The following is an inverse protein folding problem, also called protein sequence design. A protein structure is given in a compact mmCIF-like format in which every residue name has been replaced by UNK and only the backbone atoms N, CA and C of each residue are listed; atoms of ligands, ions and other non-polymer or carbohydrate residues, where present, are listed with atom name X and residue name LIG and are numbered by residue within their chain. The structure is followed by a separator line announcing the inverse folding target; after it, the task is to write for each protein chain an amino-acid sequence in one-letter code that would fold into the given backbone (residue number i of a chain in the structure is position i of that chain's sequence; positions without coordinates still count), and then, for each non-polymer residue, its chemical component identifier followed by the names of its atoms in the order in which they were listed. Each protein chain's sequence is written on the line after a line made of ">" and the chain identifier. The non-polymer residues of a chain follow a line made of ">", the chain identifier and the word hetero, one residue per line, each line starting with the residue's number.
data_IF_558649376357
#
_entry.id   IF_558649376357
#
_cell.length_a   1.000
_cell.length_b   1.000
_cell.length_c   1.000
_cell.angle_alpha   90.00
_cell.angle_beta   90.00
_cell.angle_gamma   90.00
#
_symmetry.space_group_name_H-M   'P 1'
#
loop_
_entity.id
_entity.type
_entity.pdbx_description
1 polymer ?
#
# COMPACT_ATOMS: atom_id res chain seq x y z
N UNK A 1 -23.81 9.14 -14.18
CA UNK A 1 -23.08 8.76 -13.18
C UNK A 1 -22.01 7.82 -14.00
N UNK A 2 -21.08 8.26 -14.68
CA UNK A 2 -20.09 7.07 -15.48
C UNK A 2 -19.90 6.16 -14.47
N UNK A 3 -20.47 4.94 -14.32
CA UNK A 3 -20.00 3.67 -13.91
C UNK A 3 -19.11 2.89 -14.48
N UNK A 4 -17.80 2.01 -13.43
CA UNK A 4 -17.01 1.18 -13.82
C UNK A 4 -17.39 0.45 -13.75
N UNK A 5 -18.74 -0.11 -14.76
CA UNK A 5 -19.51 -1.44 -15.21
C UNK A 5 -18.30 -2.34 -16.07
N UNK A 6 -18.39 -3.87 -15.24
CA UNK A 6 -17.35 -4.34 -16.06
C UNK A 6 -15.76 -4.40 -16.18
N UNK A 7 -15.43 -3.17 -15.26
CA UNK A 7 -14.12 -3.03 -14.60
C UNK A 7 -13.73 -3.66 -13.60
N UNK A 8 -12.75 -4.32 -13.72
CA UNK A 8 -11.63 -5.11 -12.04
C UNK A 8 -11.69 -3.62 -11.15
N UNK A 9 -11.90 -3.76 -9.75
CA UNK A 9 -12.16 -2.48 -8.71
C UNK A 9 -10.95 -2.95 -8.02
N UNK A 10 -9.94 -1.82 -7.53
CA UNK A 10 -8.19 -2.09 -7.16
C UNK A 10 -8.61 -0.94 -5.98
N UNK A 11 -8.27 -1.17 -4.36
CA UNK A 11 -8.13 0.00 -3.58
C UNK A 11 -6.61 0.12 -3.42
N UNK A 12 -6.30 1.22 -3.42
CA UNK A 12 -4.79 1.76 -3.40
C UNK A 12 -4.18 2.43 -2.25
N UNK A 13 -4.36 2.29 -0.80
CA UNK A 13 -3.84 3.13 -0.09
C UNK A 13 -2.84 4.08 0.15
N UNK A 14 -2.56 5.43 -0.35
CA UNK A 14 -1.20 6.06 0.12
C UNK A 14 -0.72 5.99 -1.76
N UNK A 15 -2.29 6.49 -1.88
CA UNK A 15 -2.49 6.50 -3.78
C UNK A 15 -1.98 7.88 -4.37
N UNK A 16 -1.15 8.51 -3.98
CA UNK A 16 -1.02 10.41 -4.11
C UNK A 16 0.05 10.57 -4.66
N UNK A 17 1.34 9.68 -4.30
CA UNK A 17 2.62 10.00 -4.49
C UNK A 17 3.51 8.51 -4.32
N UNK A 18 4.56 8.65 -5.07
CA UNK A 18 5.32 7.73 -4.78
C UNK A 18 5.19 6.48 -5.26
N UNK A 19 5.48 5.25 -5.01
CA UNK A 19 4.87 4.14 -4.85
C UNK A 19 3.44 3.66 -5.53
N UNK A 20 3.23 4.47 -4.10
CA UNK A 20 0.94 4.22 -4.40
C UNK A 20 0.37 4.88 -5.61
N UNK A 21 0.79 6.33 -5.75
CA UNK A 21 0.75 6.99 -7.29
C UNK A 21 0.95 5.80 -8.40
N UNK A 22 2.34 5.62 -8.66
CA UNK A 22 3.03 4.30 -9.44
C UNK A 22 1.90 3.33 -10.03
N UNK A 23 1.53 2.59 -8.72
CA UNK A 23 0.52 1.46 -8.94
C UNK A 23 -1.01 2.06 -9.01
N UNK A 24 -1.58 2.80 -8.86
CA UNK A 24 -2.24 3.72 -9.59
C UNK A 24 -2.86 3.73 -10.64
N UNK A 25 -1.35 4.66 -11.21
CA UNK A 25 -1.67 4.92 -12.75
C UNK A 25 -1.63 3.45 -13.68
N UNK A 26 -0.54 2.44 -13.11
CA UNK A 26 -0.15 1.87 -13.60
C UNK A 26 -1.51 0.43 -13.93
N UNK A 27 -2.17 0.99 -13.02
CA UNK A 27 -3.63 -0.01 -12.82
C UNK A 27 -4.34 0.50 -13.76
N UNK A 28 -4.78 1.88 -13.63
CA UNK A 28 -5.60 2.39 -14.42
C UNK A 28 -5.02 2.14 -16.15
N UNK A 29 -4.08 2.15 -16.71
CA UNK A 29 -3.47 1.75 -17.86
C UNK A 29 -3.96 0.40 -18.36
N UNK A 30 -3.79 -0.49 -17.28
CA UNK A 30 -4.47 -2.04 -16.96
C UNK A 30 -5.95 -2.05 -17.59
N UNK A 31 -6.99 -0.89 -17.95
CA UNK A 31 -8.27 -0.98 -17.62
C UNK A 31 -8.86 -1.44 -15.79
N UNK A 32 -7.99 -1.33 -15.13
CA UNK A 32 -8.86 -1.22 -14.24
C UNK A 32 -9.91 0.21 -13.59
N UNK A 33 -10.71 0.53 -12.64
CA UNK A 33 -11.05 1.31 -11.67
C UNK A 33 -10.13 1.36 -10.30
N UNK A 34 -9.27 2.65 -9.84
CA UNK A 34 -9.03 2.35 -8.73
C UNK A 34 -9.85 3.36 -7.93
N UNK A 35 -10.03 3.04 -7.00
CA UNK A 35 -10.25 3.66 -5.75
C UNK A 35 -9.05 4.37 -4.60
N UNK A 36 -8.62 5.54 -5.03
CA UNK A 36 -7.73 5.60 -4.51
C UNK A 36 -7.56 6.55 -3.00
N UNK A 37 -6.79 6.04 -2.07
CA UNK A 37 -7.09 6.58 -0.56
C UNK A 37 -5.60 7.59 -0.49
N UNK A 38 -6.05 8.59 0.30
CA UNK A 38 -4.67 9.51 0.72
C UNK A 38 -5.23 10.58 1.87
N UNK A 39 -4.68 11.19 2.72
CA UNK A 39 -4.80 11.97 3.40
C UNK A 39 -4.67 13.49 2.60
N UNK A 40 -3.60 13.42 1.73
CA UNK A 40 -3.34 14.66 0.99
C UNK A 40 -4.43 14.62 0.00
N UNK A 41 -5.35 15.33 0.30
CA UNK A 41 -6.50 16.03 -0.58
C UNK A 41 -6.43 16.56 -1.31
N UNK A 42 -5.22 17.43 -1.55
CA UNK A 42 -4.88 18.52 -2.57
C UNK A 42 -4.09 17.67 -4.19
N UNK A 43 -3.64 16.58 -3.62
CA UNK A 43 -2.88 15.78 -4.90
C UNK A 43 -3.80 15.21 -5.30
N UNK A 44 -4.78 14.48 -3.92
CA UNK A 44 -6.09 13.79 -4.87
C UNK A 44 -7.16 14.07 -5.46
N UNK A 45 -7.14 15.35 -5.23
CA UNK A 45 -8.07 16.57 -6.72
C UNK A 45 -7.14 16.53 -7.87
N UNK A 46 -6.10 16.46 -7.86
CA UNK A 46 -5.16 17.01 -9.34
C UNK A 46 -5.21 15.36 -9.38
N UNK A 47 -5.30 14.60 -8.78
CA UNK A 47 -5.35 13.46 -9.57
C UNK A 47 -7.09 13.02 -10.20
N UNK A 48 -8.26 13.33 -9.45
CA UNK A 48 -9.53 13.09 -9.75
C UNK A 48 -9.73 14.18 -10.87
N UNK A 49 -8.43 15.26 -11.44
CA UNK A 49 -8.56 15.84 -12.84
C UNK A 49 -8.03 15.40 -13.94
N UNK A 50 -6.89 14.30 -13.49
CA UNK A 50 -6.06 13.47 -14.56
C UNK A 50 -7.08 12.40 -15.00
N UNK A 51 -7.40 11.68 -14.39
CA UNK A 51 -7.62 10.67 -14.62
C UNK A 51 -9.24 10.69 -14.96
N UNK A 52 -10.42 10.01 -15.84
CA UNK A 52 -11.62 9.68 -15.91
C UNK A 52 -12.37 9.56 -15.24
N UNK A 53 -13.90 9.35 -14.54
CA UNK A 53 -14.16 9.44 -13.50
C UNK A 53 -14.82 7.99 -13.42
N UNK A 54 -14.79 7.51 -14.83
CA UNK A 54 -14.56 5.89 -14.59
C UNK A 54 -13.28 4.80 -14.61
N UNK A 55 -12.60 5.38 -14.47
CA UNK A 55 -11.15 5.32 -14.24
C UNK A 55 -10.69 5.47 -12.60
N UNK A 56 -10.96 6.58 -11.41
CA UNK A 56 -10.26 6.26 -10.66
C UNK A 56 -11.53 7.88 -9.76
N UNK A 57 -11.50 7.80 -8.53
CA UNK A 57 -11.92 7.64 -7.26
C UNK A 57 -11.25 8.34 -6.14
N UNK A 58 -11.07 9.51 -5.96
CA UNK A 58 -10.49 9.86 -4.87
C UNK A 58 -11.30 9.24 -3.46
N UNK A 59 -10.63 9.28 -2.26
CA UNK A 59 -11.37 9.03 -0.62
C UNK A 59 -10.56 9.98 -0.09
N UNK A 60 -10.40 10.96 0.23
CA UNK A 60 -9.48 11.61 1.24
C UNK A 60 -9.91 11.79 3.04
N UNK A 61 -8.55 10.70 3.35
CA UNK A 61 -9.13 10.65 5.06
C UNK A 61 -7.75 9.97 5.49
N UNK A 62 -7.82 9.49 6.84
CA UNK A 62 -6.68 8.96 7.41
C UNK A 62 -6.86 7.48 7.11
N UNK A 63 -5.98 7.18 7.46
CA UNK A 63 -6.16 5.32 6.54
C UNK A 63 -6.61 4.40 8.26
N UNK A 64 -5.92 5.65 9.08
CA UNK A 64 -5.91 4.48 10.98
C UNK A 64 -7.24 5.35 11.25
N UNK A 65 -8.05 5.91 10.53
CA UNK A 65 -9.43 6.24 11.26
C UNK A 65 -10.57 5.05 10.92
N UNK A 66 -11.13 4.35 11.57
CA UNK A 66 -12.02 2.99 11.73
C UNK A 66 -13.47 3.75 11.07
N UNK A 67 -14.05 4.88 11.06
CA UNK A 67 -15.21 5.69 10.75
C UNK A 67 -14.56 5.81 8.69
N UNK A 68 -13.89 6.22 8.68
CA UNK A 68 -13.15 6.83 7.04
C UNK A 68 -13.27 5.58 6.34
N UNK A 69 -12.43 4.14 7.03
CA UNK A 69 -12.17 2.87 6.54
C UNK A 69 -13.58 2.20 6.15
N UNK A 70 -14.35 1.89 7.21
CA UNK A 70 -16.04 1.57 7.16
C UNK A 70 -16.72 2.40 5.61
N UNK A 71 -16.92 3.55 5.89
CA UNK A 71 -17.78 4.13 5.08
C UNK A 71 -17.22 4.57 3.59
N UNK A 72 -15.61 3.89 3.28
CA UNK A 72 -15.11 3.84 2.00
C UNK A 72 -15.15 2.81 1.61
N UNK A 73 -14.75 1.62 2.28
CA UNK A 73 -15.24 0.17 2.09
C UNK A 73 -16.33 0.38 1.78
N UNK A 74 -17.85 0.62 2.08
CA UNK A 74 -18.80 0.68 2.14
C UNK A 74 -19.13 1.29 0.53
N UNK A 75 -18.86 2.48 0.52
CA UNK A 75 -18.81 3.38 -0.80
C UNK A 75 -18.16 2.51 -2.24
N UNK A 76 -17.22 2.20 -1.61
CA UNK A 76 -16.49 1.38 -2.83
C UNK A 76 -17.79 0.09 -3.43
N UNK A 77 -17.73 -0.79 -2.44
CA UNK A 77 -18.22 -1.91 -2.57
C UNK A 77 -20.12 -1.62 -3.66
N UNK A 78 -20.46 -0.30 -3.55
CA UNK A 78 -21.68 0.12 -4.44
C UNK A 78 -21.09 -0.07 -5.77
N UNK A 79 -20.27 0.31 -6.25
CA UNK A 79 -19.44 0.52 -7.28
C UNK A 79 -19.39 -0.87 -8.02
N UNK A 80 -19.06 -1.72 -7.37
CA UNK A 80 -18.63 -3.11 -7.99
C UNK A 80 -18.10 -4.04 -6.95
N UNK A 81 -17.78 -5.30 -7.17
CA UNK A 81 -16.75 -6.16 -6.43
C UNK A 81 -15.32 -5.73 -6.22
N UNK A 82 -14.82 -5.69 -4.84
CA UNK A 82 -13.27 -5.33 -5.00
C UNK A 82 -12.38 -6.46 -5.14
N UNK A 83 -12.12 -5.99 -6.36
CA UNK A 83 -10.84 -7.66 -7.08
C UNK A 83 -9.76 -7.32 -5.98
N UNK A 84 -9.51 -6.46 -5.57
CA UNK A 84 -7.58 -6.19 -5.19
C UNK A 84 -7.48 -4.68 -3.62
N UNK A 85 -7.33 -5.19 -2.94
CA UNK A 85 -6.55 -4.31 -1.74
C UNK A 85 -5.06 -4.32 -2.15
N UNK A 86 -4.52 -2.70 -2.45
CA UNK A 86 -2.86 -2.80 -1.73
C UNK A 86 -2.80 -1.74 -1.05
N UNK A 87 -2.51 -2.26 0.38
CA UNK A 87 -1.75 -1.73 1.54
C UNK A 87 -0.59 -1.17 1.58
N UNK A 88 -0.37 0.10 0.72
CA UNK A 88 0.60 0.95 0.63
C UNK A 88 0.94 1.48 1.56
N UNK A 89 0.39 2.53 2.04
CA UNK A 89 0.24 3.61 2.50
C UNK A 89 1.05 3.36 4.33
N UNK A 90 2.21 4.60 4.18
CA UNK A 90 2.81 4.58 5.44
C UNK A 90 4.19 5.52 5.79
N UNK A 91 4.17 5.62 6.61
CA UNK A 91 5.44 6.76 7.17
C UNK A 91 6.75 6.14 7.26
N UNK A 92 7.82 6.64 7.33
CA UNK A 92 9.24 6.45 7.80
C UNK A 92 9.27 7.28 9.09
N UNK A 93 10.14 6.33 9.74
CA UNK A 93 9.90 7.33 10.90
C UNK A 93 11.91 6.63 11.78
N UNK A 94 12.63 8.60 10.92
CA UNK A 94 14.25 7.90 11.51
C UNK A 94 14.83 9.07 12.63
N UNK A 95 14.92 8.35 13.54
CA UNK A 95 15.49 8.36 14.55
C UNK A 95 16.28 7.77 15.12
N UNK A 96 17.53 8.43 16.48
CA UNK A 96 18.32 7.77 17.22
C UNK A 96 17.30 6.82 18.20
N UNK A 97 17.42 5.36 18.95
CA UNK A 97 16.72 4.79 19.55
C UNK A 97 15.78 5.74 20.71
N UNK A 98 17.04 6.35 21.72
CA UNK A 98 16.42 8.03 22.79
C UNK A 98 15.90 8.72 22.52
N UNK A 99 16.15 9.38 20.92
CA UNK A 99 15.16 10.53 20.33
C UNK A 99 13.54 10.45 20.25
N UNK A 100 13.08 9.23 20.33
CA UNK A 100 11.49 8.40 20.14
C UNK A 100 10.85 9.28 21.53
N UNK A 101 9.47 9.70 21.14
CA UNK A 101 8.67 10.58 21.62
C UNK A 101 7.14 9.55 21.34
N UNK A 102 6.08 9.88 22.18
CA UNK A 102 4.91 8.93 21.90
C UNK A 102 4.56 9.53 20.51
N UNK A 103 4.45 10.63 20.04
CA UNK A 103 3.73 10.62 18.90
C UNK A 103 4.35 10.10 17.78
N UNK A 104 5.67 10.43 17.88
CA UNK A 104 6.57 9.68 16.77
C UNK A 104 5.98 8.00 16.85
N UNK A 105 5.90 7.59 17.91
CA UNK A 105 5.50 5.74 17.88
C UNK A 105 4.09 5.89 17.41
N UNK A 106 3.04 6.87 17.59
CA UNK A 106 1.61 6.62 17.13
C UNK A 106 1.72 7.00 15.91
N UNK A 107 2.42 8.11 15.11
CA UNK A 107 2.30 7.94 13.77
C UNK A 107 2.85 7.31 13.06
N UNK A 108 3.70 6.35 13.40
CA UNK A 108 4.39 5.03 12.88
C UNK A 108 3.19 3.99 12.49
N UNK A 109 2.70 3.73 14.06
CA UNK A 109 1.98 2.73 14.03
C UNK A 109 0.73 2.64 13.35
N UNK A 110 0.07 4.14 12.48
CA UNK A 110 -0.83 4.33 12.07
C UNK A 110 -0.69 3.31 10.52
N UNK A 111 0.54 3.05 10.18
CA UNK A 111 0.77 2.18 9.19
C UNK A 111 0.09 0.75 9.12
N UNK A 112 0.23 0.17 10.74
CA UNK A 112 0.02 -1.06 10.72
C UNK A 112 -1.70 -1.14 11.09
N UNK A 113 -2.29 -0.15 12.16
CA UNK A 113 -3.00 0.40 11.86
C UNK A 113 -4.31 0.09 11.12
N UNK A 114 -4.03 0.92 9.94
CA UNK A 114 -4.47 1.16 8.61
C UNK A 114 -4.16 0.14 7.64
N UNK A 115 -3.40 -0.95 7.72
CA UNK A 115 -3.42 -2.04 7.23
C UNK A 115 -4.10 -3.41 7.86
N UNK A 116 -4.71 -3.61 8.74
CA UNK A 116 -5.75 -4.46 9.38
C UNK A 116 -6.86 -3.75 9.13
N UNK A 117 -6.79 -2.34 9.64
CA UNK A 117 -8.52 -2.00 9.36
C UNK A 117 -9.06 -2.33 7.71
N UNK A 118 -8.27 -1.68 6.71
CA UNK A 118 -8.66 -1.90 5.60
C UNK A 118 -8.58 -3.05 5.26
N UNK A 119 -7.53 -3.93 5.66
CA UNK A 119 -7.87 -5.71 5.38
C UNK A 119 -9.19 -6.27 5.67
N UNK A 120 -9.45 -5.97 7.05
CA UNK A 120 -11.13 -6.57 7.47
C UNK A 120 -12.21 -5.47 6.79
N UNK A 121 -11.82 -4.44 6.75
CA UNK A 121 -13.45 -4.36 6.17
C UNK A 121 -13.10 -4.58 4.57
N UNK A 122 -11.84 -5.13 4.13
CA UNK A 122 -12.18 -5.29 2.65
C UNK A 122 -13.03 -6.75 2.66
N UNK A 123 -12.34 -7.44 3.66
CA UNK A 123 -12.51 -9.10 3.63
C UNK A 123 -14.23 -9.68 4.01
N UNK A 124 -14.69 -7.85 5.22
CA UNK A 124 -15.83 -8.65 5.45
C UNK A 124 -17.35 -8.49 4.31
N UNK A 125 -16.77 -7.31 2.93
CA UNK A 125 -17.29 -6.84 2.06
C UNK A 125 -17.19 -8.08 1.12
N UNK A 126 -16.25 -8.61 0.90
CA UNK A 126 -15.69 -9.09 -0.66
C UNK A 126 -14.80 -11.02 0.14
N UNK A 127 -14.56 -11.33 1.35
CA UNK A 127 -13.87 -12.23 1.02
C UNK A 127 -14.43 -13.73 0.58
N UNK A 128 -15.36 -13.62 0.61
CA UNK A 128 -16.08 -14.78 -0.13
C UNK A 128 -15.87 -15.22 -1.55
N UNK A 129 -15.13 -14.01 -2.40
CA UNK A 129 -14.87 -13.78 -3.23
C UNK A 129 -13.53 -14.35 -4.25
N UNK A 130 -12.93 -13.91 -5.50
CA UNK A 130 -11.49 -13.50 -5.52
C UNK A 130 -11.49 -12.26 -5.47
N UNK A 131 -10.45 -12.25 -4.18
CA UNK A 131 -9.64 -11.25 -3.70
C UNK A 131 -8.36 -11.31 -3.48
N UNK A 132 -7.68 -10.18 -4.23
CA UNK A 132 -6.46 -10.54 -3.76
C UNK A 132 -5.77 -9.31 -2.89
N UNK A 133 -4.89 -9.39 -2.19
CA UNK A 133 -4.70 -8.22 -1.23
C UNK A 133 -2.69 -8.27 -0.93
N UNK A 134 -2.38 -7.39 -1.29
CA UNK A 134 -1.13 -6.78 -1.25
C UNK A 134 -0.41 -6.15 -0.35
N UNK A 135 -0.06 -6.48 0.82
CA UNK A 135 0.47 -5.41 2.06
C UNK A 135 2.29 -5.23 1.59
N UNK A 136 2.14 -3.68 1.30
CA UNK A 136 3.87 -3.24 0.91
C UNK A 136 3.88 -3.13 2.18
N UNK A 137 4.92 -3.64 2.58
CA UNK A 137 5.90 -3.51 3.77
C UNK A 137 7.04 -3.04 3.34
N UNK A 138 8.71 -3.53 3.72
CA UNK A 138 10.12 -3.23 4.08
C UNK A 138 10.98 -4.30 3.96
N UNK A 139 12.25 -4.23 3.52
CA UNK A 139 13.41 -5.07 3.75
C UNK A 139 13.64 -4.74 5.64
N UNK A 140 13.04 -3.61 6.08
CA UNK A 140 12.62 -3.33 7.00
C UNK A 140 12.17 -4.07 8.34
N UNK A 141 11.27 -5.27 7.38
CA UNK A 141 10.45 -6.23 8.01
C UNK A 141 10.92 -7.40 8.14
N UNK A 142 12.35 -7.78 7.68
CA UNK A 142 13.01 -8.73 7.68
C UNK A 142 14.36 -8.62 8.26
N UNK A 143 15.14 -7.61 8.87
CA UNK A 143 16.22 -7.01 9.49
C UNK A 143 15.84 -5.88 10.20
N UNK A 144 16.84 -5.20 11.14
CA UNK A 144 17.03 -4.21 12.00
C UNK A 144 17.67 -3.29 11.51
N UNK A 145 17.35 -1.59 10.93
CA UNK A 145 18.25 -0.94 10.84
C UNK A 145 18.04 0.21 12.33
N UNK A 146 19.68 0.79 12.51
CA UNK A 146 19.81 1.52 13.80
C UNK A 146 19.13 2.61 13.88
N UNK A 147 18.42 3.29 13.37
CA UNK A 147 17.77 4.62 13.27
C UNK A 147 16.60 4.34 13.17
N UNK A 148 15.74 3.03 12.93
CA UNK A 148 14.72 2.77 12.17
C UNK A 148 14.03 1.79 13.21
N UNK A 149 14.50 2.23 14.60
CA UNK A 149 13.74 0.96 15.42
C UNK A 149 11.91 1.16 15.51
N UNK A 150 11.72 2.17 15.86
CA UNK A 150 9.77 2.14 15.88
C UNK A 150 9.38 1.49 14.23
N UNK A 151 10.13 2.04 13.16
CA UNK A 151 9.76 1.79 11.80
C UNK A 151 10.05 0.63 11.87
N UNK A 152 11.05 -0.38 11.81
CA UNK A 152 11.56 -1.69 11.90
C UNK A 152 10.25 -2.48 13.07
N UNK A 153 9.83 -2.50 13.65
CA UNK A 153 8.58 -2.64 14.58
C UNK A 153 7.62 -2.79 14.02
N UNK A 154 6.82 -1.40 13.69
CA UNK A 154 5.85 -1.44 12.43
C UNK A 154 6.04 -2.26 11.43
N UNK A 155 7.02 -2.58 10.87
CA UNK A 155 7.12 -3.46 9.83
C UNK A 155 7.05 -4.58 9.74
N UNK A 156 8.01 -5.51 10.73
CA UNK A 156 7.62 -6.88 11.50
C UNK A 156 6.26 -7.10 12.10
N UNK A 157 5.84 -5.94 12.96
CA UNK A 157 4.08 -6.02 13.04
C UNK A 157 2.78 -6.37 11.96
N UNK A 158 3.39 -5.29 10.63
CA UNK A 158 2.78 -6.06 9.42
C UNK A 158 3.24 -6.92 8.93
N UNK A 159 4.29 -7.54 8.97
CA UNK A 159 4.66 -8.97 8.26
C UNK A 159 3.96 -10.28 9.27
N UNK A 160 4.19 -9.87 10.68
CA UNK A 160 3.06 -10.64 11.18
C UNK A 160 1.46 -11.15 11.14
N UNK A 161 0.75 -9.76 10.67
CA UNK A 161 -0.63 -10.13 10.55
C UNK A 161 -0.51 -10.21 8.91
N UNK A 162 0.50 -10.35 8.30
CA UNK A 162 0.29 -10.61 6.91
C UNK A 162 0.15 -12.56 6.57
N UNK A 163 1.49 -12.65 7.36
CA UNK A 163 1.86 -14.18 7.67
C UNK A 163 0.09 -14.73 8.02
N UNK A 164 -0.37 -14.59 9.39
CA UNK A 164 -1.51 -14.88 10.02
C UNK A 164 -2.59 -14.71 8.98
N UNK A 165 -2.67 -13.56 7.68
CA UNK A 165 -3.86 -13.28 7.07
C UNK A 165 -3.71 -14.69 6.12
N UNK A 166 -2.29 -15.35 5.69
CA UNK A 166 -1.84 -16.18 4.62
C UNK A 166 -2.52 -17.65 5.19
N UNK A 167 -1.60 -17.43 6.27
CA UNK A 167 -2.45 -19.24 7.06
C UNK A 167 -3.58 -19.18 7.43
N UNK A 168 -4.39 -18.27 7.32
CA UNK A 168 -6.26 -17.94 7.94
C UNK A 168 -6.90 -17.82 6.71
N UNK A 169 -6.34 -17.97 5.53
CA UNK A 169 -6.90 -17.94 4.12
C UNK A 169 -6.21 -18.62 2.77
N UNK A 170 -5.59 -19.69 3.62
CA UNK A 170 -4.93 -20.58 2.95
C UNK A 170 -5.97 -21.75 2.39
N UNK A 171 -6.03 -22.17 1.20
CA UNK A 171 -7.05 -23.19 0.28
C UNK A 171 -8.28 -22.08 0.07
N UNK A 172 -8.49 -21.27 0.32
CA UNK A 172 -9.34 -20.33 -0.45
C UNK A 172 -9.27 -19.61 -2.13
N UNK A 173 -10.42 -19.16 -2.06
CA UNK A 173 -10.11 -17.69 -3.30
C UNK A 173 -9.48 -16.57 -2.73
N UNK A 174 -9.30 -16.19 -2.14
CA UNK A 174 -8.68 -15.01 -1.90
C UNK A 174 -7.06 -15.58 -1.38
N UNK A 175 -6.33 -14.27 -2.40
CA UNK A 175 -5.21 -14.47 -2.00
C UNK A 175 -4.20 -13.02 -1.31
N UNK A 176 -3.18 -13.85 -0.76
CA UNK A 176 -2.62 -12.65 0.40
C UNK A 176 -0.84 -12.52 -0.42
N UNK A 177 -0.72 -11.56 -0.89
CA UNK A 177 0.95 -11.52 -1.17
C UNK A 177 1.63 -10.49 0.10
N UNK A 178 2.89 -10.44 0.39
CA UNK A 178 3.64 -9.66 1.35
C UNK A 178 4.34 -9.10 0.44
N UNK A 179 5.26 -7.90 0.02
CA UNK A 179 5.61 -7.30 -0.33
C UNK A 179 7.26 -6.25 0.05
N UNK A 180 8.54 -6.56 0.10
CA UNK A 180 9.13 -5.65 0.91
C UNK A 180 10.47 -5.17 0.13
N UNK A 181 10.02 -4.66 -0.23
CA UNK A 181 10.77 -3.68 -1.15
C UNK A 181 12.19 -2.75 -0.04
N UNK A 182 13.11 -2.74 -0.73
CA UNK A 182 14.24 -1.85 -0.01
C UNK A 182 14.44 -0.52 -0.38
N UNK A 183 14.75 0.42 -0.29
CA UNK A 183 14.68 1.52 -0.63
C UNK A 183 13.73 2.11 -1.89
N UNK A 184 12.94 3.32 -2.10
CA UNK A 184 12.42 3.89 -3.31
C UNK A 184 12.68 5.52 -3.19
N UNK A 185 13.25 5.30 -4.41
CA UNK A 185 13.32 6.65 -5.10
C UNK A 185 11.94 7.98 -4.79
N UNK A 186 11.66 8.20 -4.00
CA UNK A 186 10.20 8.69 -3.67
C UNK A 186 10.44 10.10 -2.54
N UNK A 187 9.48 11.15 -2.70
CA UNK A 187 9.50 12.19 -1.17
C UNK A 187 9.43 11.14 -0.27
N UNK A 188 9.22 10.08 0.41
CA UNK A 188 9.10 8.88 1.71
C UNK A 188 10.88 9.65 2.44
N UNK A 189 11.51 9.93 1.83
CA UNK A 189 12.49 10.51 2.35
C UNK A 189 13.20 11.84 2.55
N UNK A 190 11.88 12.69 2.48
CA UNK A 190 12.05 14.44 2.45
C UNK A 190 12.49 14.66 3.59
N UNK A 191 12.09 14.23 4.72
CA UNK A 191 11.90 14.64 6.19
C UNK A 191 12.78 13.67 6.45
N UNK A 192 14.49 13.27 6.02
CA UNK A 192 14.84 12.19 6.64
C UNK A 192 16.48 12.22 6.29
N UNK A 193 17.04 13.32 5.10
CA UNK A 193 17.92 13.65 5.09
C UNK A 193 19.01 14.09 6.27
N UNK A 194 18.93 13.76 7.56
CA UNK A 194 20.06 13.54 8.16
C UNK A 194 20.71 12.03 8.62
N UNK A 195 19.52 10.95 8.01
CA UNK A 195 20.04 9.59 7.95
C UNK A 195 20.23 8.85 6.37
N UNK A 196 19.49 9.90 5.66
CA UNK A 196 19.37 9.42 3.87
C UNK A 196 19.44 10.68 2.95
N UNK A 197 20.94 10.79 2.65
CA UNK A 197 21.33 12.09 1.73
C UNK A 197 20.57 11.67 0.58
N UNK A 198 20.49 12.68 -0.01
CA UNK A 198 19.89 12.81 -1.01
C UNK A 198 20.69 12.23 -2.53
N UNK A 199 22.02 11.85 -2.73
CA UNK A 199 22.35 11.42 -3.48
C UNK A 199 22.47 10.04 -3.32
N UNK A 200 22.36 9.31 -2.05
CA UNK A 200 22.25 7.85 -1.34
C UNK A 200 20.65 7.68 -2.14
N UNK A 201 19.44 8.50 -2.13
CA UNK A 201 18.23 8.53 -2.27
C UNK A 201 18.33 8.21 -3.46
N UNK A 202 19.40 8.93 -4.44
CA UNK A 202 18.79 8.41 -6.23
C UNK A 202 19.54 7.51 -6.78
N UNK A 203 20.35 6.32 -5.62
CA UNK A 203 20.09 5.26 -6.01
C UNK A 203 19.61 4.18 -5.46
N UNK A 204 18.25 4.57 -5.42
CA UNK A 204 17.48 3.88 -4.98
C UNK A 204 16.77 3.33 -6.06
N UNK A 205 15.43 2.29 -5.67
CA UNK A 205 15.00 2.01 -7.12
C UNK A 205 13.69 2.91 -7.82
N UNK A 206 13.67 2.83 -9.04
CA UNK A 206 12.29 3.67 -9.14
C UNK A 206 10.67 3.17 -9.09
N UNK A 207 10.51 4.17 -8.12
CA UNK A 207 8.76 3.70 -8.02
C UNK A 207 8.10 2.97 -9.09
N UNK A 208 8.39 3.19 -10.43
CA UNK A 208 7.63 2.79 -11.23
C UNK A 208 7.57 1.72 -11.67
N UNK A 209 9.35 1.34 -11.61
CA UNK A 209 9.95 0.01 -12.06
C UNK A 209 9.06 -1.13 -11.55
N UNK A 210 9.37 -0.56 -9.73
CA UNK A 210 9.32 -1.34 -8.91
C UNK A 210 7.49 -1.81 -8.92
N UNK A 211 6.71 -0.87 -9.29
CA UNK A 211 5.06 -0.61 -9.15
C UNK A 211 5.21 -1.98 -10.73
N UNK A 212 5.48 -2.21 -11.51
CA UNK A 212 5.59 -2.74 -12.79
C UNK A 212 5.77 -4.19 -11.95
N UNK A 213 7.01 -4.67 -11.20
CA UNK A 213 6.92 -5.76 -10.62
C UNK A 213 6.30 -6.40 -9.81
N UNK A 214 5.52 -5.67 -9.17
CA UNK A 214 4.53 -5.89 -7.84
C UNK A 214 3.26 -6.26 -9.17
N UNK A 215 2.61 -5.54 -10.11
CA UNK A 215 1.65 -6.08 -10.86
C UNK A 215 1.80 -6.72 -11.15
N UNK A 216 2.74 -7.36 -11.98
CA UNK A 216 3.18 -8.13 -12.30
C UNK A 216 2.79 -9.62 -11.42
N UNK A 217 3.49 -9.80 -10.72
CA UNK A 217 3.22 -10.76 -10.05
C UNK A 217 1.45 -11.08 -9.06
N UNK A 218 1.05 -9.51 -9.16
CA UNK A 218 -0.23 -9.32 -8.37
C UNK A 218 -1.65 -9.99 -9.61
N UNK A 219 -1.43 -9.52 -10.51
CA UNK A 219 -2.63 -9.17 -11.44
C UNK A 219 -2.51 -10.55 -12.29
N UNK A 220 -1.28 -11.24 -12.68
CA UNK A 220 -1.44 -12.26 -13.35
C UNK A 220 -2.61 -13.26 -13.41
N UNK A 221 -3.32 -14.65 -13.93
CA UNK A 221 -4.33 -14.67 -14.19
C UNK A 221 -3.79 -16.39 -13.99
N UNK A 222 -2.24 -16.64 -14.10
CA UNK A 222 -1.86 -18.05 -13.72
C UNK A 222 -2.58 -18.72 -12.57
N UNK A 223 -2.58 -19.86 -13.09
CA UNK A 223 -3.26 -20.61 -11.54
C UNK A 223 -1.72 -21.05 -10.73
N UNK A 224 -1.43 -19.63 -10.16
CA UNK A 224 -0.01 -19.42 -9.05
C UNK A 224 -0.53 -18.55 -8.14
N UNK A 225 0.45 -18.96 -6.81
CA UNK A 225 -0.24 -17.80 -5.66
C UNK A 225 1.37 -17.02 -5.48
N UNK A 226 1.69 -15.73 -5.76
CA UNK A 226 2.89 -15.42 -4.84
C UNK A 226 2.90 -14.91 -3.88
N UNK A 227 3.52 -15.73 -2.82
CA UNK A 227 2.99 -15.04 -1.33
C UNK A 227 3.74 -14.24 -0.76
N UNK A 228 5.25 -13.96 -1.32
CA UNK A 228 6.19 -12.95 -0.79
C UNK A 228 6.73 -12.64 -1.89
N UNK A 229 7.34 -11.27 -1.78
CA UNK A 229 8.32 -10.87 -2.67
C UNK A 229 9.47 -10.07 -1.81
N UNK A 230 10.72 -10.08 -2.01
CA UNK A 230 12.02 -8.99 -1.29
C UNK A 230 12.45 -8.36 -2.60
N UNK A 231 12.22 -7.18 -2.74
CA UNK A 231 12.89 -6.71 -4.00
C UNK A 231 14.02 -5.60 -3.26
N UNK A 232 15.10 -5.55 -3.91
CA UNK A 232 15.97 -5.15 -3.51
C UNK A 232 16.90 -4.53 -4.82
N UNK A 233 17.58 -3.10 -4.85
CA UNK A 233 18.44 -2.18 -5.60
C UNK A 233 19.42 -3.33 -5.95
N UNK A 234 20.23 -3.18 -7.30
CA UNK A 234 20.88 -3.72 -7.69
C UNK A 234 22.63 -3.23 -6.95
N UNK A 235 23.64 -3.50 -6.68
CA UNK A 235 24.78 -2.95 -6.05
C UNK A 235 24.83 -1.75 -7.30
N UNK A 236 25.60 0.00 -6.27
CA UNK A 236 26.12 0.31 -6.83
C UNK A 236 26.95 0.06 -7.55
#
# INVERSE_FOLDING_TARGET
>A
MSTAAGKKIAIVTGSALGLGYELTRQLIAKGWFVAGIDFNGARQAELSKAFAADEYRAFVGDISDESFVKNSVAAISKIGHIDLLINNAGQPSFKVPTAYEAADVDKCLKGLKGMVLWSVETLKADGERDLKIANVMSTAATRGNPNESVYCATKWGEKGYTKSLQAAYKGTSVKIMGVYPGGIDTSFYRDSHDYVSEEKQHTFMRANQLAEVILFNLVNEANLTVTDIEINRNPA
#
